data_IF_278300545532
#
_entry.id   IF_278300545532
#
_cell.length_a   1.000
_cell.length_b   1.000
_cell.length_c   1.000
_cell.angle_alpha   90.00
_cell.angle_beta   90.00
_cell.angle_gamma   90.00
#
_symmetry.space_group_name_H-M   'P 1'
#
loop_
_entity.id
_entity.type
_entity.pdbx_description
1 polymer ?
#
# COMPACT_ATOMS: atom_id res chain seq x y z
N UNK A 1 7.67 31.46 20.60
CA UNK A 1 8.11 30.35 19.41
C UNK A 1 6.78 29.55 19.05
N UNK A 2 7.03 29.07 17.65
CA UNK A 2 5.88 28.30 17.41
C UNK A 2 6.90 27.16 17.00
N UNK A 3 6.63 25.80 17.33
CA UNK A 3 7.15 24.66 17.31
C UNK A 3 7.00 24.18 15.89
N UNK A 4 8.18 24.06 14.73
CA UNK A 4 8.31 23.96 13.70
C UNK A 4 7.98 22.41 13.65
N UNK A 5 7.03 22.30 13.20
CA UNK A 5 6.37 20.78 13.05
C UNK A 5 7.00 20.43 11.65
N UNK A 6 7.60 18.99 11.97
CA UNK A 6 8.27 18.36 11.40
C UNK A 6 7.75 17.84 10.10
N UNK A 7 8.22 18.16 8.88
CA UNK A 7 7.79 18.15 7.80
C UNK A 7 7.64 16.30 7.42
N UNK A 8 8.49 15.77 7.55
CA UNK A 8 9.08 14.43 7.26
C UNK A 8 8.39 13.79 8.29
N UNK A 9 7.88 14.19 9.50
CA UNK A 9 7.24 13.25 9.85
C UNK A 9 5.38 13.51 9.72
N UNK A 10 5.00 14.77 9.49
CA UNK A 10 3.91 14.82 8.52
C UNK A 10 3.36 14.20 7.58
N UNK A 11 4.23 13.89 6.56
CA UNK A 11 4.65 13.07 5.64
C UNK A 11 4.26 11.27 5.96
N UNK A 12 5.06 11.34 6.69
CA UNK A 12 4.83 9.79 7.26
C UNK A 12 3.47 9.05 7.95
N UNK A 13 2.80 10.12 8.61
CA UNK A 13 1.75 10.22 9.44
C UNK A 13 0.69 9.80 8.11
N UNK A 14 0.35 11.10 7.12
CA UNK A 14 -0.32 10.86 6.05
C UNK A 14 -0.36 9.85 5.40
N UNK A 15 1.31 9.22 5.12
CA UNK A 15 1.48 7.67 4.40
C UNK A 15 0.71 6.24 4.80
N UNK A 16 0.94 6.67 5.88
CA UNK A 16 0.03 5.85 7.22
C UNK A 16 -1.44 5.66 6.79
N UNK A 17 -2.12 7.01 7.51
CA UNK A 17 -3.30 7.14 6.88
C UNK A 17 -3.79 6.52 5.49
N UNK A 18 -3.47 6.84 4.33
CA UNK A 18 -3.45 6.49 3.09
C UNK A 18 -3.34 4.87 2.93
N UNK A 19 -2.28 4.54 3.98
CA UNK A 19 -2.58 2.49 4.05
C UNK A 19 -3.43 1.98 4.65
N UNK A 20 -3.66 2.83 5.89
CA UNK A 20 -5.36 2.14 6.33
C UNK A 20 -6.23 2.28 5.49
N UNK A 21 -6.81 3.02 4.67
CA UNK A 21 -7.75 3.27 3.12
C UNK A 21 -7.49 2.52 2.70
N UNK A 22 -6.33 2.13 2.04
CA UNK A 22 -6.30 1.25 1.22
C UNK A 22 -6.74 -0.02 1.45
N UNK A 23 -6.30 -0.28 2.47
CA UNK A 23 -6.50 -1.32 3.54
C UNK A 23 -8.27 -1.67 3.66
N UNK A 24 -8.80 -1.09 4.26
CA UNK A 24 -9.83 -0.86 4.01
C UNK A 24 -10.66 -1.37 2.77
N UNK A 25 -10.53 -0.36 1.47
CA UNK A 25 -10.74 -0.63 0.34
C UNK A 25 -10.73 -2.33 -0.28
N UNK A 26 -9.40 -2.67 -0.69
CA UNK A 26 -8.97 -4.24 -0.67
C UNK A 26 -9.88 -4.95 0.19
N UNK A 27 -10.08 -4.80 1.45
CA UNK A 27 -10.85 -5.83 2.44
C UNK A 27 -12.12 -5.95 1.71
N UNK A 28 -12.77 -4.33 1.75
CA UNK A 28 -14.30 -4.34 0.96
C UNK A 28 -14.64 -4.95 -0.13
N UNK A 29 -13.78 -4.37 -1.34
CA UNK A 29 -13.45 -5.45 -2.05
C UNK A 29 -13.72 -6.24 -2.49
N UNK A 30 -12.42 -7.31 -1.45
CA UNK A 30 -12.19 -8.83 -1.27
C UNK A 30 -13.49 -9.51 -0.84
N UNK A 31 -14.33 -8.63 0.46
CA UNK A 31 -15.47 -8.97 0.95
C UNK A 31 -16.95 -8.99 -0.26
N UNK A 32 -17.16 -8.03 -0.82
CA UNK A 32 -18.32 -7.73 -2.26
C UNK A 32 -17.77 -8.72 -2.99
N UNK A 33 -16.43 -9.51 -3.67
CA UNK A 33 -16.51 -10.02 -4.28
C UNK A 33 -16.40 -11.63 -4.21
N UNK A 34 -16.55 -11.80 -2.76
CA UNK A 34 -16.81 -13.06 -2.34
C UNK A 34 -18.59 -13.30 -1.77
N UNK A 35 -19.02 -12.12 -1.56
CA UNK A 35 -20.85 -12.23 -2.09
C UNK A 35 -21.22 -12.20 -3.26
N UNK A 36 -20.38 -12.39 -4.00
CA UNK A 36 -21.07 -12.33 -5.51
C UNK A 36 -21.80 -11.34 -6.32
N UNK A 37 -21.97 -10.27 -4.93
CA UNK A 37 -21.84 -9.19 -5.68
C UNK A 37 -21.10 -8.34 -6.37
N UNK A 38 -21.52 -7.85 -7.47
CA UNK A 38 -20.83 -6.88 -8.55
C UNK A 38 -19.91 -6.64 -8.15
N UNK A 39 -18.63 -6.76 -7.97
CA UNK A 39 -17.36 -5.72 -7.45
C UNK A 39 -17.57 -5.24 -8.60
N UNK A 40 -18.15 -4.01 -8.14
CA UNK A 40 -17.79 -2.81 -9.39
C UNK A 40 -16.39 -3.08 -10.04
N UNK A 41 -16.48 -3.73 -11.72
CA UNK A 41 -15.32 -3.92 -12.07
C UNK A 41 -14.06 -2.33 -11.88
N UNK A 42 -14.79 -0.95 -11.49
CA UNK A 42 -13.96 0.00 -11.41
C UNK A 42 -13.22 0.11 -10.49
N UNK A 43 -12.98 -0.85 -9.05
CA UNK A 43 -12.70 -0.23 -8.05
C UNK A 43 -10.66 -0.66 -7.57
N UNK A 44 -10.52 -2.09 -8.94
CA UNK A 44 -9.16 -2.61 -8.83
C UNK A 44 -8.19 -1.35 -9.39
N UNK A 45 -8.67 -0.87 -10.58
CA UNK A 45 -7.63 -0.01 -11.66
C UNK A 45 -7.60 1.20 -10.28
N UNK A 46 -8.30 1.84 -9.72
CA UNK A 46 -7.98 3.01 -8.79
C UNK A 46 -6.85 2.42 -7.49
N UNK A 47 -7.88 1.32 -6.66
CA UNK A 47 -6.76 0.60 -5.70
C UNK A 47 -5.01 0.36 -6.37
N UNK A 48 -4.95 -0.17 -7.63
CA UNK A 48 -3.27 0.00 -8.11
C UNK A 48 -3.14 1.30 -8.64
N UNK A 49 -3.30 2.24 -8.87
CA UNK A 49 -2.93 3.42 -9.07
C UNK A 49 -2.49 4.21 -7.57
N UNK A 50 -3.53 3.92 -6.96
CA UNK A 50 -3.20 4.65 -5.26
C UNK A 50 -2.09 3.43 -4.89
N UNK A 51 -1.32 2.41 -4.94
CA UNK A 51 -0.30 1.85 -4.63
C UNK A 51 0.54 2.12 -5.03
N UNK A 52 0.75 2.72 -6.30
CA UNK A 52 1.76 2.72 -6.86
C UNK A 52 2.39 4.45 -6.48
N UNK A 53 0.95 5.49 -6.33
CA UNK A 53 1.03 6.73 -5.59
C UNK A 53 2.29 6.58 -4.43
N UNK A 54 1.36 5.92 -3.55
CA UNK A 54 2.10 5.23 -2.49
C UNK A 54 3.40 4.96 -2.18
N UNK A 55 3.90 4.12 -3.05
CA UNK A 55 5.01 4.06 -3.05
C UNK A 55 5.80 4.76 -4.11
N UNK A 56 5.88 5.97 -4.75
CA UNK A 56 6.68 7.13 -5.17
C UNK A 56 6.71 7.82 -3.91
N UNK A 57 5.77 8.20 -3.15
CA UNK A 57 5.83 9.03 -2.19
C UNK A 57 6.62 7.69 -0.90
N UNK A 58 6.65 6.93 -0.64
CA UNK A 58 7.51 6.02 -0.15
C UNK A 58 9.02 6.24 -0.89
N UNK A 59 9.20 6.41 -1.85
CA UNK A 59 10.93 6.86 -2.01
C UNK A 59 11.03 8.27 -2.13
N UNK A 60 10.02 9.32 -2.29
CA UNK A 60 10.42 10.29 -1.93
C UNK A 60 10.79 10.68 -0.11
N UNK A 61 9.74 9.83 0.75
CA UNK A 61 10.17 10.27 2.11
C UNK A 61 11.36 9.77 2.48
N UNK A 62 11.69 8.44 1.62
CA UNK A 62 12.76 7.76 1.85
C UNK A 62 14.55 9.07 1.00
N UNK A 63 13.77 9.59 -0.14
CA UNK A 63 15.42 10.53 -0.27
C UNK A 63 15.38 11.69 0.41
N UNK A 64 14.45 12.15 0.72
CA UNK A 64 14.21 13.11 1.87
C UNK A 64 14.54 13.09 3.14
N UNK A 65 14.77 11.52 3.42
CA UNK A 65 15.81 11.21 5.30
C UNK A 65 16.87 10.96 4.91
N UNK A 66 17.40 10.35 3.58
CA UNK A 66 18.87 10.84 3.09
C UNK A 66 19.58 12.24 3.16
N UNK A 67 18.52 13.02 2.62
CA UNK A 67 18.98 14.15 2.04
C UNK A 67 19.27 14.91 3.53
N UNK A 68 18.12 14.64 4.61
CA UNK A 68 18.00 15.18 5.80
C UNK A 68 19.77 14.89 6.59
N UNK A 69 19.78 13.83 6.44
CA UNK A 69 21.16 12.92 7.05
C UNK A 69 22.66 13.58 6.54
N UNK A 70 22.23 13.38 5.37
CA UNK A 70 23.31 13.67 4.30
C UNK A 70 24.00 15.64 4.88
N UNK A 71 22.78 16.43 5.17
CA UNK A 71 22.73 17.83 4.89
C UNK A 71 23.24 18.11 6.82
N UNK A 72 23.07 16.90 7.78
CA UNK A 72 23.44 17.21 8.69
C UNK A 72 22.30 18.19 9.54
N UNK A 73 21.20 17.56 9.01
CA UNK A 73 19.49 18.68 9.87
C UNK A 73 19.02 17.61 11.15
N UNK A 74 19.74 16.43 10.94
CA UNK A 74 19.06 15.11 12.04
C UNK A 74 20.26 14.51 11.98
N UNK A 75 20.12 13.83 13.72
CA UNK A 75 21.74 12.98 13.90
C UNK A 75 21.35 11.90 13.36
N UNK A 76 22.40 10.84 13.49
CA UNK A 76 22.39 9.15 13.37
C UNK A 76 21.37 8.63 13.88
N UNK A 77 21.29 8.90 15.15
CA UNK A 77 20.22 8.03 15.63
C UNK A 77 18.90 8.43 15.30
N UNK A 78 18.56 10.03 14.92
CA UNK A 78 17.25 10.24 14.55
C UNK A 78 16.72 9.60 13.19
N UNK A 79 17.75 9.43 12.51
CA UNK A 79 18.15 9.05 11.21
C UNK A 79 17.55 7.32 11.37
N UNK A 80 18.16 6.55 11.62
CA UNK A 80 17.61 4.89 11.94
C UNK A 80 16.40 4.95 12.27
N UNK A 81 15.87 5.58 13.57
CA UNK A 81 14.43 5.62 13.90
C UNK A 81 13.50 6.19 12.84
N UNK A 82 13.77 7.21 12.16
CA UNK A 82 12.92 7.26 10.85
C UNK A 82 13.36 6.08 9.86
N UNK A 83 14.24 5.96 9.99
CA UNK A 83 14.30 4.28 8.19
C UNK A 83 13.65 3.06 9.14
N UNK A 84 13.68 2.81 10.55
CA UNK A 84 12.75 1.73 11.10
C UNK A 84 11.26 2.48 10.69
N UNK A 85 11.05 3.30 10.84
CA UNK A 85 9.02 3.82 10.89
C UNK A 85 9.39 3.55 9.08
N UNK A 86 9.68 3.75 8.23
CA UNK A 86 10.03 3.52 6.63
C UNK A 86 10.19 2.29 6.45
N UNK A 87 10.68 1.36 7.21
CA UNK A 87 10.33 -0.19 6.66
C UNK A 87 8.86 -0.62 7.40
N UNK A 88 8.87 -0.29 8.33
CA UNK A 88 7.52 -0.50 8.90
C UNK A 88 6.18 -0.05 7.88
N UNK A 89 6.67 1.10 7.07
CA UNK A 89 5.30 1.26 5.94
C UNK A 89 5.21 0.59 4.25
N UNK A 90 6.60 0.56 4.49
CA UNK A 90 7.49 -0.36 3.21
C UNK A 90 6.86 -1.97 3.42
N UNK A 91 6.64 -2.69 4.49
CA UNK A 91 6.26 -3.77 4.63
C UNK A 91 4.83 -3.51 5.11
N UNK A 92 3.90 -2.20 5.27
CA UNK A 92 2.50 -2.56 4.63
C UNK A 92 2.18 -2.56 3.81
N UNK A 93 2.75 -1.37 3.09
CA UNK A 93 2.10 -1.72 1.64
C UNK A 93 2.69 -3.09 0.96
N UNK A 94 3.68 -3.76 0.65
CA UNK A 94 3.91 -4.73 0.38
C UNK A 94 2.61 -6.33 0.95
N UNK A 95 2.55 -5.66 2.06
CA UNK A 95 1.08 -7.02 2.37
C UNK A 95 -0.05 -6.29 1.69
N UNK A 96 -0.44 -5.01 1.14
CA UNK A 96 -1.52 -4.59 0.75
C UNK A 96 -1.56 -5.61 -0.76
N UNK A 97 0.00 -4.55 -1.75
CA UNK A 97 0.21 -5.68 -2.46
C UNK A 97 -0.30 -6.80 -2.49
N UNK A 98 0.40 -7.82 -1.76
CA UNK A 98 0.42 -8.93 -1.58
C UNK A 98 -1.59 -9.76 -1.66
N UNK A 99 -2.31 -8.65 -0.27
CA UNK A 99 -3.57 -8.68 -0.18
C UNK A 99 -4.16 -8.82 -2.25
N UNK A 100 -4.32 -7.80 -2.80
CA UNK A 100 -4.65 -7.71 -4.04
C UNK A 100 -4.47 -8.49 -4.86
N UNK A 101 -2.94 -9.32 -4.74
CA UNK A 101 -2.31 -10.06 -5.75
C UNK A 101 -3.33 -11.64 -5.56
N UNK A 102 -2.99 -12.14 -4.48
CA UNK A 102 -3.39 -13.73 -3.93
C UNK A 102 -4.99 -13.34 -4.14
N UNK A 103 -6.10 -12.34 -4.65
CA UNK A 103 -7.34 -12.51 -4.96
C UNK A 103 -7.15 -13.35 -6.74
N UNK A 104 -6.07 -13.03 -7.57
CA UNK A 104 -6.13 -12.89 -8.74
C UNK A 104 -5.70 -14.59 -8.98
N UNK A 105 -4.94 -14.97 -7.99
CA UNK A 105 -4.55 -16.67 -8.24
C UNK A 105 -5.63 -17.50 -7.22
N UNK A 106 -6.45 -17.27 -6.61
CA UNK A 106 -7.69 -17.61 -6.40
C UNK A 106 -8.74 -17.99 -7.43
N UNK A 107 -8.93 -16.57 -8.21
CA UNK A 107 -9.94 -17.05 -9.41
C UNK A 107 -9.66 -17.79 -10.63
N UNK A 108 -7.72 -18.40 -10.51
CA UNK A 108 -7.32 -18.85 -11.82
C UNK A 108 -7.72 -20.29 -11.66
N UNK A 109 -7.70 -20.70 -10.21
CA UNK A 109 -8.27 -21.80 -9.63
C UNK A 109 -9.72 -22.31 -9.51
N UNK A 110 -10.61 -21.70 -9.26
CA UNK A 110 -11.84 -21.96 -9.18
C UNK A 110 -12.54 -21.76 -10.37
N UNK A 111 -11.80 -21.09 -11.67
CA UNK A 111 -12.65 -20.71 -12.82
C UNK A 111 -12.03 -21.83 -14.09
N UNK A 112 -11.10 -22.73 -14.10
CA UNK A 112 -10.77 -23.79 -14.07
C UNK A 112 -11.68 -25.10 -14.66
N UNK A 113 -12.49 -25.10 -13.49
CA UNK A 113 -13.03 -26.24 -13.57
C UNK A 113 -14.42 -26.33 -14.61
N UNK A 114 -14.97 -25.28 -15.06
CA UNK A 114 -16.12 -25.38 -15.36
C UNK A 114 -16.79 -25.42 -16.99
N UNK A 115 -15.61 -25.86 -17.43
CA UNK A 115 -15.12 -26.05 -19.42
C UNK A 115 -14.85 -27.18 -19.80
N UNK A 116 -15.23 -28.41 -19.12
CA UNK A 116 -14.93 -29.75 -19.29
C UNK A 116 -16.28 -31.06 -19.42
N UNK A 117 -17.81 -30.29 -19.77
CA UNK A 117 -18.66 -31.03 -20.14
C UNK A 117 -19.51 -30.40 -21.16
N UNK A 118 -19.12 -30.43 -22.14
CA UNK A 118 -19.70 -30.39 -23.50
C UNK A 118 -19.54 -30.63 -24.39
N UNK A 119 -19.20 -32.66 -24.71
CA UNK A 119 -19.36 -33.23 -25.98
C UNK A 119 -19.73 -34.58 -25.37
N UNK A 120 -20.95 -34.96 -25.79
CA UNK A 120 -21.87 -36.19 -26.01
C UNK A 120 -22.97 -36.11 -26.44
#
# INVERSE_FOLDING_TARGET
MGERVDQWVLQYESLGKKCDELFSEINQRNRMKRANIQAQRGGRGVIVRRLKDLNEQIAQLSDDLERDCSAGRITMKEFHKRQDCLEAVISRHDRLQTMLGRDDERQQLFGGLGEMMKDN
#
